data_IF_339898389974
#
_entry.id   IF_339898389974
#
_cell.length_a   1.000
_cell.length_b   1.000
_cell.length_c   1.000
_cell.angle_alpha   90.00
_cell.angle_beta   90.00
_cell.angle_gamma   90.00
#
_symmetry.space_group_name_H-M   'P 1'
#
loop_
_entity.id
_entity.type
_entity.pdbx_description
1 polymer ?
#
# COMPACT_ATOMS: atom_id res chain seq x y z
N UNK A 1 8.73 8.90 14.93
CA UNK A 1 9.09 7.61 15.39
C UNK A 1 10.69 7.80 15.82
N UNK A 2 11.43 8.32 14.66
CA UNK A 2 13.26 8.55 14.15
C UNK A 2 13.52 7.40 13.41
N UNK A 3 12.48 6.63 12.90
CA UNK A 3 13.43 5.59 12.32
C UNK A 3 12.77 6.13 10.49
N UNK A 4 13.87 5.65 9.63
CA UNK A 4 13.89 5.58 8.07
C UNK A 4 12.21 4.39 7.54
N UNK A 5 12.30 4.86 6.52
CA UNK A 5 11.31 3.52 5.80
C UNK A 5 12.60 2.90 5.49
N UNK A 6 11.43 1.37 4.79
CA UNK A 6 11.65 0.24 4.42
C UNK A 6 12.51 -0.50 5.45
N UNK A 7 11.42 -0.78 5.47
CA UNK A 7 11.42 -2.23 7.10
C UNK A 7 12.39 -1.38 8.08
N UNK A 8 12.85 -0.32 8.41
CA UNK A 8 13.62 0.58 9.43
C UNK A 8 13.33 0.13 10.98
N UNK A 9 12.11 0.61 10.64
CA UNK A 9 10.97 0.57 12.02
C UNK A 9 10.56 -1.07 12.59
N UNK A 10 11.00 -1.22 13.52
CA UNK A 10 10.98 -2.57 14.20
C UNK A 10 9.86 -3.44 13.89
N UNK A 11 9.47 -4.82 14.06
CA UNK A 11 8.40 -4.50 13.62
C UNK A 11 7.21 -5.18 15.48
N UNK A 12 7.76 -5.15 15.87
CA UNK A 12 7.10 -5.31 17.46
C UNK A 12 6.71 -3.55 17.78
N UNK A 13 7.41 -2.68 17.14
CA UNK A 13 6.96 -1.21 17.66
C UNK A 13 6.04 -0.93 16.63
N UNK A 14 5.98 -1.57 15.42
CA UNK A 14 5.02 -1.66 14.85
C UNK A 14 3.23 -2.11 15.34
N UNK A 15 3.69 -3.67 15.89
CA UNK A 15 2.42 -3.88 16.56
C UNK A 15 2.02 -3.15 17.80
N UNK A 16 3.12 -3.02 18.47
CA UNK A 16 2.53 -2.02 19.43
C UNK A 16 2.03 -0.51 19.06
N UNK A 17 2.49 -0.06 18.37
CA UNK A 17 1.72 1.17 17.85
C UNK A 17 0.68 0.99 17.28
N UNK A 18 0.43 -0.04 16.31
CA UNK A 18 -0.90 -0.96 16.06
C UNK A 18 -2.41 -0.82 17.23
N UNK A 19 -1.76 -1.53 18.32
CA UNK A 19 -2.52 -1.78 19.29
C UNK A 19 -2.57 -0.03 20.00
N UNK A 20 -1.97 1.08 19.87
CA UNK A 20 -2.45 2.08 20.93
C UNK A 20 -3.34 2.72 20.14
N UNK A 21 -3.55 2.84 18.71
CA UNK A 21 -4.09 3.56 17.84
C UNK A 21 -5.80 2.87 17.96
N UNK A 22 -5.70 1.45 18.28
CA UNK A 22 -7.04 1.17 18.31
C UNK A 22 -7.57 1.09 19.44
N UNK A 23 -6.83 1.03 20.55
CA UNK A 23 -7.36 1.86 22.15
C UNK A 23 -7.52 3.29 22.06
N UNK A 24 -7.14 4.37 20.89
CA UNK A 24 -7.40 5.70 20.66
C UNK A 24 -8.76 5.52 20.22
N UNK A 25 -9.32 5.37 19.15
CA UNK A 25 -10.07 5.18 18.24
C UNK A 25 -10.81 4.19 18.31
N UNK A 26 -12.14 4.33 17.90
CA UNK A 26 -13.19 3.31 17.53
C UNK A 26 -13.49 3.47 15.74
N UNK A 27 -12.43 3.45 14.99
CA UNK A 27 -12.58 3.13 13.75
C UNK A 27 -11.87 1.90 13.62
N UNK A 28 -12.00 1.34 12.30
CA UNK A 28 -11.09 0.68 11.71
C UNK A 28 -9.75 0.71 10.90
N UNK A 29 -8.55 0.13 11.71
CA UNK A 29 -7.68 0.32 11.59
C UNK A 29 -7.10 -0.56 10.44
N UNK A 30 -6.75 0.19 9.27
CA UNK A 30 -5.71 -0.45 8.01
C UNK A 30 -4.16 0.02 8.26
N UNK A 31 -3.11 -0.94 8.25
CA UNK A 31 -1.72 -0.55 8.41
C UNK A 31 -1.01 -0.75 7.07
N UNK A 32 0.24 0.50 6.74
CA UNK A 32 1.25 0.38 5.75
C UNK A 32 1.77 -0.70 5.89
N UNK A 33 2.10 -2.19 5.66
CA UNK A 33 2.84 -3.22 5.93
C UNK A 33 4.00 -3.65 5.11
N UNK A 34 4.48 -2.45 4.11
CA UNK A 34 5.06 -2.97 3.13
C UNK A 34 5.40 -3.76 2.63
N UNK A 35 6.39 -4.76 2.62
CA UNK A 35 6.92 -6.39 2.09
C UNK A 35 6.24 -6.98 3.37
N UNK A 36 5.93 -6.75 4.28
CA UNK A 36 5.46 -7.75 5.59
C UNK A 36 6.87 -8.10 6.51
N UNK A 37 7.70 -7.19 6.28
CA UNK A 37 9.18 -7.75 7.00
C UNK A 37 9.61 -9.13 6.71
N UNK A 38 9.73 -9.67 5.73
CA UNK A 38 9.81 -11.16 5.37
C UNK A 38 9.95 -10.95 3.42
N UNK A 39 10.45 -11.71 2.86
CA UNK A 39 10.86 -11.77 1.29
C UNK A 39 9.97 -13.37 1.55
N UNK A 40 9.96 -14.80 2.40
CA UNK A 40 9.95 -15.65 2.69
C UNK A 40 7.89 -15.90 2.21
N UNK A 41 7.42 -16.47 2.11
CA UNK A 41 5.88 -16.57 1.44
C UNK A 41 5.16 -16.85 3.72
N UNK A 42 5.81 -17.77 4.24
CA UNK A 42 5.02 -18.14 5.12
C UNK A 42 5.64 -16.85 6.39
N UNK A 43 6.53 -17.09 6.34
CA UNK A 43 7.02 -16.00 7.25
C UNK A 43 6.55 -14.54 7.23
N UNK A 44 6.45 -14.04 6.48
CA UNK A 44 5.24 -12.83 5.74
C UNK A 44 4.33 -12.94 6.26
N UNK A 45 3.36 -14.17 5.69
CA UNK A 45 2.02 -14.89 6.58
C UNK A 45 1.85 -13.98 8.08
N UNK A 46 2.92 -15.34 8.47
CA UNK A 46 2.80 -15.03 10.13
C UNK A 46 3.31 -13.65 11.07
N UNK A 47 3.83 -12.51 10.05
CA UNK A 47 3.91 -11.48 10.06
C UNK A 47 2.62 -10.80 10.48
N UNK A 48 1.84 -10.69 8.89
CA UNK A 48 0.61 -10.46 8.83
C UNK A 48 -0.38 -10.93 9.95
N UNK A 49 -0.60 -12.51 9.74
CA UNK A 49 -1.01 -12.39 11.37
C UNK A 49 -1.14 -11.68 12.73
N UNK A 50 0.17 -11.86 12.92
CA UNK A 50 0.06 -10.61 14.44
C UNK A 50 -0.20 -9.79 14.50
N UNK A 51 0.00 -9.04 12.87
CA UNK A 51 -0.59 -8.09 13.04
C UNK A 51 -2.22 -7.84 13.10
N UNK A 52 -2.51 -8.76 12.38
CA UNK A 52 -4.10 -8.64 12.77
C UNK A 52 -4.48 -9.05 13.82
N UNK A 53 -4.05 -9.83 14.70
CA UNK A 53 -3.96 -10.04 16.42
C UNK A 53 -3.93 -8.75 17.08
N UNK A 54 -3.40 -7.41 16.72
CA UNK A 54 -3.72 -6.24 17.14
C UNK A 54 -4.72 -5.35 16.95
N UNK A 55 -6.07 -6.08 16.27
CA UNK A 55 -7.42 -5.46 16.38
C UNK A 55 -7.01 -4.87 15.00
N UNK A 56 -6.09 -4.77 13.82
CA UNK A 56 -5.90 -4.29 12.52
C UNK A 56 -7.27 -4.83 11.69
N UNK A 57 -7.77 -4.40 10.68
CA UNK A 57 -8.77 -4.99 9.71
C UNK A 57 -8.32 -5.12 8.49
N UNK A 58 -6.93 -4.69 8.34
CA UNK A 58 -6.26 -4.65 7.01
C UNK A 58 -4.66 -4.38 6.89
N UNK A 59 -4.21 -4.26 5.57
CA UNK A 59 -2.93 -3.92 5.32
C UNK A 59 -2.56 -3.26 3.93
N UNK A 60 -1.91 -2.78 3.46
CA UNK A 60 -1.39 -2.12 2.22
C UNK A 60 0.06 -3.28 2.36
N UNK A 61 0.51 -4.32 1.32
CA UNK A 61 1.14 -5.29 1.28
C UNK A 61 1.66 -4.86 -0.38
N UNK A 62 3.03 -4.84 -0.31
CA UNK A 62 3.65 -4.28 -1.78
C UNK A 62 4.47 -5.33 -2.60
N UNK A 63 5.09 -5.35 -3.57
CA UNK A 63 5.28 -6.56 -4.06
C UNK A 63 7.23 -5.43 -4.45
N UNK A 64 7.38 -4.56 -3.75
CA UNK A 64 8.93 -4.06 -4.18
C UNK A 64 9.52 -4.95 -3.38
N UNK A 65 11.12 -5.61 -3.50
CA UNK A 65 11.93 -5.60 -3.00
C UNK A 65 12.32 -4.77 -2.22
N UNK A 66 11.89 -4.63 -0.65
CA UNK A 66 11.87 -3.89 0.54
C UNK A 66 13.69 -4.02 0.97
N UNK A 67 14.91 -2.92 0.74
CA UNK A 67 16.15 -2.49 1.23
C UNK A 67 16.92 -3.11 0.01
N UNK A 68 15.86 -3.61 -1.29
CA UNK A 68 16.79 -4.25 -2.80
C UNK A 68 16.26 -3.15 -3.78
N UNK A 69 16.43 -4.03 -5.20
CA UNK A 69 16.21 -3.48 -6.79
C UNK A 69 15.01 -4.29 -6.99
N UNK A 70 14.38 -3.00 -7.71
CA UNK A 70 13.23 -3.59 -8.11
C UNK A 70 11.73 -4.13 -7.49
N UNK A 71 11.34 -5.04 -8.11
CA UNK A 71 9.93 -5.82 -7.63
C UNK A 71 10.15 -7.36 -7.62
N UNK A 72 9.56 -8.02 -7.00
CA UNK A 72 9.29 -9.15 -7.20
C UNK A 72 8.63 -10.06 -7.98
N UNK A 73 9.21 -11.32 -8.68
CA UNK A 73 8.67 -11.84 -9.43
C UNK A 73 7.14 -12.43 -9.64
N UNK A 74 6.12 -12.25 -10.59
CA UNK A 74 4.94 -12.02 -10.64
C UNK A 74 4.36 -13.71 -9.35
N UNK A 75 4.77 -14.90 -9.99
CA UNK A 75 4.54 -15.87 -9.42
C UNK A 75 4.85 -16.07 -8.05
N UNK A 76 6.32 -15.28 -7.28
CA UNK A 76 6.75 -15.47 -6.28
C UNK A 76 5.68 -14.43 -5.25
N UNK A 77 5.53 -13.40 -6.00
CA UNK A 77 4.27 -12.09 -5.17
C UNK A 77 2.51 -12.98 -5.03
N UNK A 78 2.62 -13.68 -6.21
CA UNK A 78 1.17 -14.58 -5.64
C UNK A 78 1.43 -15.34 -4.70
N UNK A 79 2.93 -16.31 -4.29
CA UNK A 79 2.86 -17.06 -3.25
C UNK A 79 2.80 -16.86 -2.22
N UNK A 80 3.05 -15.16 -2.15
CA UNK A 80 3.30 -14.67 -0.84
C UNK A 80 1.40 -13.89 -0.16
N UNK A 81 1.20 -13.52 -1.28
CA UNK A 81 -0.22 -12.92 -1.02
C UNK A 81 -1.42 -14.11 -0.60
N UNK A 82 -0.78 -15.27 -1.46
CA UNK A 82 -1.90 -16.67 -1.27
C UNK A 82 -1.68 -16.85 0.24
N UNK A 83 -0.35 -17.08 0.54
CA UNK A 83 -0.12 -17.32 2.22
C UNK A 83 -0.43 -16.69 2.95
N UNK A 84 -0.41 -15.22 3.14
CA UNK A 84 -0.67 -14.36 3.96
C UNK A 84 -2.69 -14.35 3.66
N UNK A 85 -3.33 -14.84 2.61
CA UNK A 85 -4.78 -15.07 2.77
C UNK A 85 -5.02 -15.78 3.54
N UNK A 86 -4.38 -17.33 3.55
CA UNK A 86 -4.38 -18.72 3.91
C UNK A 86 -4.29 -18.34 5.82
N UNK A 87 -3.59 -17.30 6.08
CA UNK A 87 -3.21 -17.13 7.77
C UNK A 87 -4.08 -16.38 8.46
N UNK A 88 -4.94 -15.19 7.22
CA UNK A 88 -5.45 -14.43 7.97
C UNK A 88 -7.22 -14.37 7.99
N UNK A 89 -7.48 -15.26 6.65
CA UNK A 89 -8.94 -15.28 6.36
C UNK A 89 -9.41 -14.84 5.11
N UNK A 90 -10.83 -14.23 5.16
CA UNK A 90 -11.56 -13.68 4.11
C UNK A 90 -11.90 -12.04 5.03
N UNK A 91 -11.86 -12.23 6.05
CA UNK A 91 -12.39 -10.66 6.88
C UNK A 91 -11.14 -9.82 6.99
N UNK A 92 -9.91 -10.18 6.60
CA UNK A 92 -8.53 -9.01 6.59
C UNK A 92 -8.65 -8.46 5.33
N UNK A 93 -8.60 -7.26 5.37
CA UNK A 93 -8.63 -6.28 4.44
C UNK A 93 -7.10 -6.66 3.71
N UNK A 94 -6.94 -7.40 2.70
CA UNK A 94 -5.59 -7.32 1.83
C UNK A 94 -6.07 -6.49 0.41
N UNK A 95 -4.64 -5.26 0.87
CA UNK A 95 -4.53 -4.46 -0.11
C UNK A 95 -3.07 -4.51 -0.68
N UNK A 96 -3.26 -5.32 -1.97
CA UNK A 96 -2.12 -5.55 -2.45
C UNK A 96 -1.71 -4.76 -3.39
N UNK A 97 -0.35 -4.03 -3.08
CA UNK A 97 0.00 -3.03 -4.20
C UNK A 97 1.35 -3.47 -4.78
N UNK A 98 1.02 -2.78 -6.24
CA UNK A 98 2.40 -3.12 -6.94
C UNK A 98 2.74 -1.62 -7.31
N UNK A 99 4.46 -2.12 -7.44
CA UNK A 99 5.34 -0.31 -7.07
C UNK A 99 5.47 -0.72 -8.75
N UNK A 100 5.52 -1.53 -9.56
CA UNK A 100 5.71 -1.01 -10.79
C UNK A 100 5.89 0.07 -11.41
N UNK A 101 4.44 0.60 -11.25
CA UNK A 101 4.68 2.57 -11.97
C UNK A 101 5.72 3.49 -11.07
N UNK A 102 6.63 2.88 -9.90
CA UNK A 102 7.15 3.61 -9.54
C UNK A 102 8.61 3.40 -9.74
N UNK A 103 8.81 2.39 -10.13
CA UNK A 103 10.42 1.75 -10.85
C UNK A 103 10.18 2.09 -12.63
N UNK A 104 9.11 1.89 -12.78
CA UNK A 104 8.88 2.13 -14.81
C UNK A 104 9.62 3.76 -14.77
N UNK A 105 10.54 3.36 -15.86
CA UNK A 105 11.35 4.84 -16.71
C UNK A 105 9.96 5.75 -16.97
N UNK A 106 9.28 5.51 -17.90
CA UNK A 106 8.18 5.72 -18.75
C UNK A 106 6.58 4.97 -18.14
N UNK A 107 5.52 5.58 -18.04
CA UNK A 107 4.55 4.94 -17.99
C UNK A 107 3.32 4.55 -19.83
N UNK A 108 3.69 3.65 -19.97
CA UNK A 108 2.69 3.43 -21.12
C UNK A 108 2.10 2.36 -21.24
N UNK A 109 1.53 1.75 -22.25
CA UNK A 109 0.34 1.01 -22.63
C UNK A 109 1.03 0.05 -22.26
N UNK A 110 2.13 -0.70 -22.64
CA UNK A 110 2.98 -1.98 -22.17
C UNK A 110 2.86 -2.22 -20.50
N UNK A 111 3.84 -0.99 -19.93
CA UNK A 111 3.95 -0.92 -18.52
C UNK A 111 2.03 -1.43 -17.90
N UNK A 112 1.56 -0.74 -18.47
CA UNK A 112 -0.47 -0.78 -17.59
C UNK A 112 -0.36 -1.90 -18.07
N UNK A 113 -0.72 -2.81 -19.11
CA UNK A 113 -0.49 -4.23 -19.16
C UNK A 113 0.01 -4.94 -18.21
N UNK A 114 1.30 -4.62 -18.31
CA UNK A 114 1.85 -5.49 -16.82
C UNK A 114 1.41 -5.40 -15.51
N UNK A 115 0.80 -3.94 -15.19
CA UNK A 115 -0.31 -3.51 -14.07
C UNK A 115 -1.41 -4.92 -14.06
N UNK A 116 -1.81 -4.49 -14.97
CA UNK A 116 -3.65 -5.19 -15.01
C UNK A 116 -3.16 -6.57 -15.00
N UNK A 117 -2.14 -7.13 -15.40
CA UNK A 117 -1.38 -8.71 -15.54
C UNK A 117 -1.43 -9.34 -13.60
N UNK A 118 -0.59 -8.46 -13.28
CA UNK A 118 -0.23 -8.51 -11.70
C UNK A 118 -1.91 -8.16 -10.60
N UNK A 119 -2.85 -7.19 -11.34
CA UNK A 119 -3.91 -7.31 -10.62
C UNK A 119 -4.89 -8.43 -10.42
N UNK A 120 -4.78 -9.41 -11.96
CA UNK A 120 -5.35 -10.22 -11.79
C UNK A 120 -5.13 -11.21 -11.27
N UNK A 121 -3.84 -11.95 -11.41
CA UNK A 121 -2.77 -12.61 -10.71
C UNK A 121 -3.39 -12.19 -8.87
N UNK A 122 -3.18 -10.84 -8.45
CA UNK A 122 -3.66 -11.09 -7.23
C UNK A 122 -5.05 -11.33 -6.66
N UNK A 123 -5.62 -10.60 -7.36
CA UNK A 123 -7.26 -11.52 -7.30
C UNK A 123 -7.20 -12.60 -7.19
N UNK A 124 -6.54 -13.50 -7.71
CA UNK A 124 -6.62 -15.03 -7.88
C UNK A 124 -6.48 -15.58 -6.88
N UNK A 125 -4.88 -14.92 -5.83
CA UNK A 125 -4.57 -14.86 -5.15
C UNK A 125 -4.86 -14.63 -4.17
N UNK A 126 -6.44 -14.24 -4.06
CA UNK A 126 -7.02 -13.75 -2.53
C UNK A 126 -6.70 -12.20 -2.36
N UNK A 127 -6.11 -11.28 -3.01
CA UNK A 127 -6.04 -10.07 -2.45
C UNK A 127 -7.53 -9.19 -2.62
N UNK A 128 -7.74 -8.18 -1.63
CA UNK A 128 -9.10 -7.76 -1.15
C UNK A 128 -8.84 -6.49 -2.23
N UNK A 129 -7.89 -5.78 -2.44
CA UNK A 129 -7.84 -4.48 -3.09
C UNK A 129 -6.68 -4.53 -4.06
N UNK A 130 -6.34 -3.43 -5.01
CA UNK A 130 -5.40 -3.03 -5.59
C UNK A 130 -4.93 -2.07 -5.15
N UNK A 131 -3.46 -1.60 -4.66
CA UNK A 131 -3.25 -1.07 -4.78
C UNK A 131 -2.07 -0.15 -5.64
N UNK A 132 -2.29 1.26 -6.81
CA UNK A 132 -1.28 1.24 -7.51
C UNK A 132 -0.77 2.72 -7.41
N UNK A 133 0.26 2.70 -7.12
CA UNK A 133 0.72 4.33 -6.91
C UNK A 133 1.38 5.22 -7.73
N UNK A 134 0.88 6.33 -8.16
CA UNK A 134 1.89 6.74 -9.70
C UNK A 134 0.50 6.88 -10.80
N UNK A 135 -0.86 5.60 -10.58
CA UNK A 135 -1.38 5.77 -11.59
C UNK A 135 -2.31 7.25 -11.22
N UNK A 136 -2.19 8.01 -12.58
CA UNK A 136 -2.90 9.45 -12.86
C UNK A 136 -3.45 9.38 -14.01
N UNK A 137 -3.07 9.21 -15.07
CA UNK A 137 -3.61 9.09 -16.58
C UNK A 137 -5.32 8.45 -16.08
N UNK A 138 -6.59 8.90 -16.26
CA UNK A 138 -7.91 8.64 -16.25
C UNK A 138 -8.24 7.89 -17.23
N UNK A 139 -7.41 7.97 -18.28
CA UNK A 139 -7.30 6.31 -19.04
C UNK A 139 -6.82 4.81 -18.96
N UNK A 140 -5.68 5.07 -18.54
CA UNK A 140 -5.23 4.16 -17.65
C UNK A 140 -5.88 3.80 -16.24
N UNK A 141 -6.47 4.26 -15.59
CA UNK A 141 -7.31 4.40 -14.36
C UNK A 141 -8.38 3.61 -15.22
N UNK A 142 -9.20 3.86 -16.24
CA UNK A 142 -10.66 3.46 -16.41
C UNK A 142 -9.91 1.87 -17.09
N UNK A 143 -9.05 1.37 -17.72
CA UNK A 143 -8.88 0.14 -18.04
C UNK A 143 -8.24 -0.61 -16.81
N UNK A 144 -7.57 -0.15 -16.23
CA UNK A 144 -7.48 -1.04 -14.77
C UNK A 144 -8.47 -1.25 -14.09
N UNK A 145 -9.51 -0.75 -14.22
CA UNK A 145 -10.87 -0.62 -13.51
C UNK A 145 -11.56 -1.55 -13.76
N UNK A 146 -11.57 -1.70 -15.62
CA UNK A 146 -12.29 -2.55 -16.06
C UNK A 146 -11.88 -3.80 -16.21
N UNK A 147 -10.49 -4.18 -16.10
CA UNK A 147 -9.66 -5.00 -16.31
C UNK A 147 -9.14 -5.80 -15.01
N UNK A 148 -9.62 -5.49 -14.19
CA UNK A 148 -8.54 -5.92 -12.62
C UNK A 148 -10.06 -6.38 -11.76
N UNK A 149 -10.72 -7.20 -11.51
CA UNK A 149 -11.96 -7.62 -10.56
C UNK A 149 -11.51 -7.07 -9.05
N UNK A 150 -10.51 -5.80 -8.64
CA UNK A 150 -10.28 -5.82 -7.35
C UNK A 150 -10.97 -3.75 -7.59
N UNK A 151 -11.21 -3.48 -6.39
CA UNK A 151 -11.58 -2.11 -5.97
C UNK A 151 -10.50 -1.66 -5.98
N UNK A 152 -9.90 -0.49 -6.79
CA UNK A 152 -8.91 -0.03 -7.58
C UNK A 152 -8.42 1.27 -5.84
N UNK A 153 -7.32 0.81 -5.49
CA UNK A 153 -6.52 2.67 -4.59
C UNK A 153 -5.39 2.89 -5.17
N UNK A 154 -5.59 4.25 -5.78
CA UNK A 154 -4.69 5.35 -5.68
C UNK A 154 -4.35 6.05 -4.79
N UNK A 155 -3.20 7.11 -4.80
CA UNK A 155 -2.38 7.73 -4.01
C UNK A 155 -2.54 9.20 -4.49
N UNK A 156 -3.25 9.99 -3.44
CA UNK A 156 -3.03 11.65 -4.00
C UNK A 156 -1.15 11.95 -3.57
N UNK A 157 -1.07 12.85 -4.25
CA UNK A 157 0.47 13.11 -4.62
C UNK A 157 0.33 14.77 -4.97
N UNK A 158 1.17 15.74 -4.81
CA UNK A 158 1.28 16.81 -5.51
C UNK A 158 0.80 16.74 -7.09
N UNK A 159 -0.25 17.50 -7.35
CA UNK A 159 0.10 17.77 -8.91
C UNK A 159 -1.05 16.21 -9.27
N UNK A 160 -1.72 15.48 -8.46
CA UNK A 160 -2.54 14.54 -8.67
C UNK A 160 -4.10 14.96 -9.54
N UNK A 161 -4.66 14.35 -10.36
CA UNK A 161 -6.20 14.94 -10.57
C UNK A 161 -6.87 15.52 -9.38
N UNK A 162 -7.31 15.87 -9.76
CA UNK A 162 -8.64 16.11 -8.65
C UNK A 162 -9.69 15.14 -8.21
N UNK A 163 -10.05 14.83 -7.11
CA UNK A 163 -10.69 13.24 -6.37
C UNK A 163 -11.99 13.78 -7.25
N UNK A 164 -12.94 14.13 -7.92
CA UNK A 164 -13.86 14.01 -8.79
C UNK A 164 -13.46 12.99 -9.68
N UNK A 165 -12.00 13.21 -10.43
CA UNK A 165 -11.57 12.70 -11.87
C UNK A 165 -11.32 11.29 -11.55
N UNK A 166 -10.79 11.03 -10.32
CA UNK A 166 -10.89 9.67 -10.43
C UNK A 166 -11.61 9.02 -9.48
N UNK A 167 -13.03 9.74 -9.01
CA UNK A 167 -14.00 9.13 -9.00
C UNK A 167 -14.88 8.86 -9.89
N UNK A 168 -14.55 9.44 -11.03
CA UNK A 168 -15.31 9.23 -12.57
C UNK A 168 -14.61 8.51 -13.06
N UNK A 169 -13.23 8.07 -13.47
CA UNK A 169 -12.92 7.06 -13.23
C UNK A 169 -12.94 5.44 -13.06
N UNK A 170 -13.48 5.53 -11.78
CA UNK A 170 -13.80 4.48 -10.94
C UNK A 170 -12.87 3.89 -9.83
N UNK A 171 -11.76 5.19 -9.45
CA UNK A 171 -11.03 4.82 -8.01
C UNK A 171 -12.03 4.54 -6.80
N UNK A 172 -11.77 3.07 -6.42
CA UNK A 172 -12.30 3.16 -4.82
C UNK A 172 -12.24 3.52 -4.00
N UNK A 173 -10.61 3.90 -3.72
CA UNK A 173 -10.31 4.26 -2.37
C UNK A 173 -9.04 5.16 -3.01
N UNK A 174 -8.76 6.68 -1.93
CA UNK A 174 -7.76 7.35 -2.21
C UNK A 174 -6.73 7.74 -0.84
N UNK A 175 -5.83 6.62 -0.85
CA UNK A 175 -4.47 6.88 -0.17
C UNK A 175 -3.90 8.62 0.14
N UNK A 176 -3.39 8.82 0.71
CA UNK A 176 -2.89 10.31 0.87
C UNK A 176 -1.39 10.14 1.13
N UNK A 177 -0.76 9.04 1.37
CA UNK A 177 0.48 8.40 1.70
C UNK A 177 1.33 9.59 3.04
N UNK A 178 2.69 9.81 2.59
CA UNK A 178 3.28 10.86 3.90
C UNK A 178 2.94 12.55 3.51
N UNK A 179 1.94 12.70 2.43
CA UNK A 179 2.15 14.08 2.37
C UNK A 179 1.75 14.99 3.07
N UNK A 180 0.03 14.62 4.06
CA UNK A 180 -0.01 15.42 5.32
C UNK A 180 0.84 15.05 6.41
N UNK A 181 1.44 14.35 6.65
CA UNK A 181 2.73 14.59 7.39
C UNK A 181 4.03 15.55 6.94
N UNK A 182 4.15 15.18 5.63
CA UNK A 182 5.32 16.11 5.38
C UNK A 182 4.91 17.76 5.24
N UNK A 183 3.40 17.72 5.20
CA UNK A 183 3.55 19.17 4.75
C UNK A 183 3.22 19.80 6.57
N UNK A 184 2.37 19.11 7.26
CA UNK A 184 2.83 19.68 8.79
C UNK A 184 4.08 19.92 9.49
N UNK A 185 5.12 18.80 9.24
CA UNK A 185 6.68 19.00 9.74
C UNK A 185 7.61 20.21 8.65
N UNK A 186 6.76 20.59 7.77
CA UNK A 186 7.10 22.03 7.21
C UNK A 186 6.88 22.96 7.83
N UNK A 187 5.49 23.21 7.97
CA UNK A 187 5.15 23.94 8.65
C UNK A 187 5.85 24.11 10.50
N UNK A 188 5.83 23.18 10.93
CA UNK A 188 6.43 23.13 11.98
C UNK A 188 7.69 23.42 12.40
N UNK A 189 8.63 23.31 11.39
CA UNK A 189 9.95 23.40 11.42
C UNK A 189 10.01 25.45 11.23
N UNK A 190 9.49 25.68 10.33
CA UNK A 190 9.00 26.97 9.74
C UNK A 190 8.65 27.79 11.20
N UNK A 191 7.60 27.29 12.06
CA UNK A 191 7.32 28.20 13.14
C UNK A 191 8.49 28.24 14.06
N UNK A 192 9.03 26.65 14.28
CA UNK A 192 10.26 26.66 15.24
C UNK A 192 11.49 27.55 14.70
N UNK A 193 12.22 28.08 13.74
CA UNK A 193 12.59 28.68 13.18
C UNK A 193 12.87 30.10 13.50
N UNK A 194 11.12 30.57 13.27
CA UNK A 194 10.40 31.94 13.85
C UNK A 194 10.52 31.98 15.46
N UNK A 195 10.43 30.91 16.31
CA UNK A 195 10.19 31.30 17.83
C UNK A 195 11.46 31.22 18.19
N UNK A 196 12.52 30.82 17.45
CA UNK A 196 14.33 30.67 18.28
C UNK A 196 15.21 32.65 17.74
N UNK A 197 14.67 33.22 17.05
CA UNK A 197 15.01 34.55 17.06
C UNK A 197 14.11 35.40 17.29
#
# INVERSE_FOLDING_TARGET
SGYGDAHQVPLTYVFDNAKRIMKAVDLPLSVDFEGAYSTDPDEGAANVAALKATGAVGCNFEDQVVGGEGIHPLDHQVRRIAAIRAAVGSDFFLNARTDLLIKAAAIDDNVIGEVIARGKAFADAGASGFFVPRIADPRHIERVVREVPLPLNAIAFPGAPPKAEWAAAGVARISHGPFPHKALMAQLTEAAKTAIV
#
